data_IF_984804027605
#
_entry.id   IF_984804027605
#
_cell.length_a   1.000
_cell.length_b   1.000
_cell.length_c   1.000
_cell.angle_alpha   90.00
_cell.angle_beta   90.00
_cell.angle_gamma   90.00
#
_symmetry.space_group_name_H-M   'P 1'
#
loop_
_entity.id
_entity.type
_entity.pdbx_description
1 polymer ?
#
# COMPACT_ATOMS: atom_id res chain seq x y z
N UNK A 1 2.45 -6.04 -22.24
CA UNK A 1 2.16 -7.44 -22.20
C UNK A 1 2.47 -7.44 -20.70
N UNK A 2 1.98 -9.19 -20.08
CA UNK A 2 2.86 -9.44 -19.45
C UNK A 2 4.06 -10.08 -19.20
N UNK A 3 4.62 -10.32 -18.62
CA UNK A 3 6.62 -11.19 -18.13
C UNK A 3 6.43 -12.05 -17.59
N UNK A 4 7.55 -13.41 -18.15
CA UNK A 4 7.77 -14.31 -17.22
C UNK A 4 8.43 -13.97 -16.01
N UNK A 5 7.91 -14.60 -14.80
CA UNK A 5 7.60 -14.34 -13.21
C UNK A 5 8.68 -14.22 -13.04
N UNK A 6 10.36 -14.91 -13.51
CA UNK A 6 11.60 -14.45 -13.23
C UNK A 6 11.78 -12.85 -13.44
N UNK A 7 11.45 -12.74 -14.74
CA UNK A 7 11.64 -11.15 -15.23
C UNK A 7 10.58 -10.29 -14.40
N UNK A 8 9.39 -10.34 -14.28
CA UNK A 8 9.04 -9.69 -13.06
C UNK A 8 9.84 -9.79 -11.64
N UNK A 9 10.19 -10.84 -10.82
CA UNK A 9 10.86 -10.83 -9.92
C UNK A 9 12.23 -9.73 -9.59
N UNK A 10 12.76 -9.76 -11.02
CA UNK A 10 14.05 -8.80 -11.33
C UNK A 10 14.04 -7.51 -11.20
N UNK A 11 12.72 -7.09 -12.11
CA UNK A 11 12.21 -5.92 -12.24
C UNK A 11 11.78 -4.84 -11.01
N UNK A 12 11.27 -6.07 -10.12
CA UNK A 12 10.36 -5.61 -8.86
C UNK A 12 11.43 -5.61 -7.34
N UNK A 13 12.60 -6.23 -7.69
CA UNK A 13 13.88 -6.69 -6.90
C UNK A 13 14.69 -4.64 -7.36
N UNK A 14 14.83 -4.91 -8.47
CA UNK A 14 15.33 -3.67 -8.63
C UNK A 14 14.97 -2.63 -8.33
N UNK A 15 13.44 -2.11 -8.27
CA UNK A 15 12.71 -1.19 -7.91
C UNK A 15 13.09 -1.40 -6.43
N UNK A 16 12.67 -1.78 -5.55
CA UNK A 16 13.20 -2.00 -4.25
C UNK A 16 14.28 -2.15 -3.71
N UNK A 17 15.43 -2.17 -4.18
CA UNK A 17 16.81 -2.28 -4.42
C UNK A 17 17.11 -0.27 -4.04
N UNK A 18 16.56 0.46 -5.00
CA UNK A 18 16.65 1.45 -5.23
C UNK A 18 15.99 2.64 -4.47
N UNK A 19 14.44 2.17 -4.00
CA UNK A 19 13.47 3.01 -3.12
C UNK A 19 13.86 3.46 -2.12
N UNK A 20 14.99 2.31 -1.16
CA UNK A 20 15.27 2.77 0.11
C UNK A 20 16.58 2.82 -0.17
N UNK A 21 17.62 2.77 -0.87
CA UNK A 21 19.20 2.97 -0.63
C UNK A 21 19.30 1.12 -0.04
N UNK A 22 19.30 0.64 -0.55
CA UNK A 22 18.88 -1.15 -0.06
C UNK A 22 19.18 -1.64 0.66
N UNK A 23 18.09 -0.98 1.49
CA UNK A 23 17.43 -1.08 3.09
C UNK A 23 16.11 -1.87 2.24
N UNK A 24 15.27 -2.55 3.27
CA UNK A 24 14.11 -3.15 2.94
C UNK A 24 12.75 -2.14 3.14
N UNK A 25 12.01 -2.24 2.24
CA UNK A 25 10.52 -1.39 1.99
C UNK A 25 9.46 -2.17 2.88
N UNK A 26 8.70 -1.50 3.49
CA UNK A 26 7.56 -1.89 4.58
C UNK A 26 6.78 -1.85 3.79
N UNK A 27 5.94 -3.18 2.87
CA UNK A 27 4.83 -2.49 1.98
C UNK A 27 3.33 -2.43 3.04
N UNK A 28 2.53 -1.22 2.21
CA UNK A 28 1.88 -0.50 2.68
C UNK A 28 0.56 -0.69 1.93
N UNK A 29 -0.54 -0.71 2.35
CA UNK A 29 -2.06 -1.03 1.41
C UNK A 29 -2.80 -1.05 2.09
N UNK A 30 -4.27 -1.75 1.40
CA UNK A 30 -5.45 -1.66 1.71
C UNK A 30 -5.31 -3.24 1.66
N UNK A 31 -5.88 -3.92 2.97
CA UNK A 31 -6.37 -5.53 3.12
C UNK A 31 -4.49 -5.97 2.37
N UNK A 32 -3.14 -5.64 2.63
CA UNK A 32 -2.19 -5.60 2.28
C UNK A 32 -1.77 -6.81 2.33
N UNK A 33 -2.08 -8.05 3.11
CA UNK A 33 -2.05 -9.24 3.03
C UNK A 33 -2.52 -10.00 1.88
N UNK A 34 -3.02 -9.72 1.26
CA UNK A 34 -3.62 -10.04 0.07
C UNK A 34 -2.52 -9.59 -0.47
N UNK A 35 -1.76 -8.78 -1.12
CA UNK A 35 -0.87 -7.86 -2.28
C UNK A 35 0.84 -9.00 -1.95
N UNK A 36 0.57 -9.11 -0.81
CA UNK A 36 1.64 -9.47 0.13
C UNK A 36 1.77 -11.47 -0.52
N UNK A 37 0.74 -11.86 -0.72
CA UNK A 37 0.34 -13.59 -0.78
C UNK A 37 0.71 -13.60 -2.34
N UNK A 38 0.23 -12.61 -3.29
CA UNK A 38 0.04 -12.41 -4.52
C UNK A 38 1.83 -12.46 -4.96
N UNK A 39 2.41 -11.33 -4.28
CA UNK A 39 4.09 -11.34 -4.18
C UNK A 39 4.82 -12.54 -3.88
N UNK A 40 4.37 -13.29 -2.85
CA UNK A 40 5.41 -14.05 -2.46
C UNK A 40 5.05 -15.68 -3.33
N UNK A 41 3.84 -15.50 -4.28
CA UNK A 41 3.49 -16.67 -5.47
C UNK A 41 4.41 -15.86 -6.22
N UNK A 42 4.35 -15.14 -6.79
CA UNK A 42 5.28 -14.69 -7.61
C UNK A 42 6.94 -14.96 -7.43
N UNK A 43 7.13 -14.90 -6.31
CA UNK A 43 8.52 -15.55 -5.78
C UNK A 43 8.90 -16.46 -6.37
N UNK A 44 7.94 -17.10 -5.36
CA UNK A 44 7.92 -19.08 -5.68
C UNK A 44 8.46 -19.33 -7.36
N UNK A 45 7.09 -18.62 -8.21
CA UNK A 45 7.37 -18.73 -9.49
C UNK A 45 8.61 -18.47 -10.31
N UNK A 46 8.98 -17.23 -9.75
CA UNK A 46 9.95 -16.97 -10.15
C UNK A 46 11.58 -17.70 -9.70
N UNK A 47 11.38 -19.02 -8.97
CA UNK A 47 12.41 -19.49 -8.40
C UNK A 47 13.43 -19.17 -7.12
N UNK A 48 12.14 -18.36 -6.31
CA UNK A 48 12.86 -17.48 -4.92
C UNK A 48 11.96 -17.79 -3.93
N UNK A 49 12.17 -18.07 -2.91
CA UNK A 49 11.68 -18.21 -1.58
C UNK A 49 11.00 -17.08 -1.12
N UNK A 50 11.47 -15.87 -1.24
CA UNK A 50 10.58 -14.33 -1.29
C UNK A 50 11.49 -13.15 -2.54
N UNK A 51 10.76 -11.93 -2.73
CA UNK A 51 11.38 -11.05 -3.26
C UNK A 51 12.44 -10.31 -2.61
N UNK A 52 14.01 -10.04 -2.61
CA UNK A 52 14.40 -9.33 -2.11
C UNK A 52 14.29 -8.01 -1.52
N UNK A 53 14.31 -7.16 -0.80
CA UNK A 53 14.35 -5.85 -0.19
C UNK A 53 12.91 -5.73 0.32
N UNK A 54 12.44 -6.74 0.24
CA UNK A 54 10.64 -6.74 0.86
C UNK A 54 10.44 -7.00 1.91
N UNK A 55 9.97 -6.01 2.96
CA UNK A 55 9.66 -6.45 5.09
C UNK A 55 8.98 -7.31 4.97
N UNK A 56 9.36 -8.04 5.90
CA UNK A 56 8.49 -9.20 6.59
C UNK A 56 7.39 -8.39 7.53
N UNK A 57 7.28 -6.90 7.89
CA UNK A 57 6.39 -6.63 8.34
C UNK A 57 5.55 -5.60 7.47
N UNK A 58 4.30 -4.95 7.54
CA UNK A 58 3.14 -4.42 6.60
C UNK A 58 3.09 -3.80 7.58
N UNK A 59 2.00 -2.23 6.87
CA UNK A 59 1.25 -1.15 7.53
C UNK A 59 -0.14 -1.77 6.61
N UNK A 60 -1.18 -2.26 7.12
CA UNK A 60 -2.52 -3.01 6.66
C UNK A 60 -3.31 -1.09 6.82
N UNK A 61 -3.89 -0.72 5.88
CA UNK A 61 -4.72 0.85 5.79
C UNK A 61 -6.07 0.28 6.67
N UNK A 62 -6.40 -0.82 6.54
CA UNK A 62 -7.49 -1.46 6.88
C UNK A 62 -7.92 -1.55 8.53
N UNK A 63 -6.80 -2.16 8.61
CA UNK A 63 -6.55 -2.17 10.32
C UNK A 63 -6.43 -0.89 10.90
N UNK A 64 -5.63 0.12 10.02
CA UNK A 64 -5.75 1.76 10.50
C UNK A 64 -6.81 2.36 10.73
N UNK A 65 -7.90 2.05 9.72
CA UNK A 65 -9.57 2.44 9.38
C UNK A 65 -10.23 2.01 10.39
N UNK A 66 -9.81 0.23 11.21
CA UNK A 66 -10.59 0.40 12.19
C UNK A 66 -10.42 0.70 13.69
N UNK A 67 -9.25 1.06 13.86
CA UNK A 67 -8.71 1.73 14.89
C UNK A 67 -8.53 2.86 14.91
N UNK A 68 -8.92 3.99 13.88
CA UNK A 68 -9.94 5.07 13.95
C UNK A 68 -10.76 5.18 14.45
N UNK A 69 -11.96 4.33 13.81
CA UNK A 69 -13.42 4.05 13.95
C UNK A 69 -13.73 3.45 15.47
N UNK A 70 -12.94 2.63 16.26
CA UNK A 70 -12.82 2.66 17.58
C UNK A 70 -12.48 3.98 18.40
N UNK A 71 -11.20 4.88 17.73
CA UNK A 71 -11.16 5.74 18.61
C UNK A 71 -12.79 7.19 18.14
N UNK A 72 -13.45 6.85 17.18
CA UNK A 72 -14.54 7.48 16.99
C UNK A 72 -13.88 8.94 15.87
N UNK A 73 -13.06 8.68 15.53
CA UNK A 73 -12.06 9.86 14.69
C UNK A 73 -13.19 9.48 12.95
N UNK A 74 -13.10 8.36 12.87
CA UNK A 74 -13.83 8.21 11.55
C UNK A 74 -15.65 7.16 11.40
N UNK A 75 -16.24 7.12 10.96
CA UNK A 75 -17.45 6.73 10.62
C UNK A 75 -16.91 5.19 10.31
N UNK A 76 -18.15 3.97 10.38
CA UNK A 76 -18.10 2.87 10.17
C UNK A 76 -17.97 2.80 8.45
N UNK A 77 -18.83 3.80 7.92
CA UNK A 77 -19.09 3.54 6.82
C UNK A 77 -17.71 4.24 5.85
N UNK A 78 -16.57 4.42 6.59
CA UNK A 78 -14.71 4.69 6.07
C UNK A 78 -14.19 3.16 6.37
N UNK A 79 -14.99 2.32 6.54
CA UNK A 79 -14.25 0.89 7.35
C UNK A 79 -13.90 -0.01 5.62
N UNK A 80 -14.04 0.36 4.53
CA UNK A 80 -14.05 -0.16 3.33
C UNK A 80 -12.82 0.76 2.60
N UNK A 81 -12.25 0.32 1.56
CA UNK A 81 -11.05 1.53 1.00
C UNK A 81 -12.44 2.45 -0.15
N UNK A 82 -13.43 2.17 -0.72
CA UNK A 82 -14.01 2.90 -1.37
C UNK A 82 -15.09 3.81 -0.15
N UNK A 83 -15.45 3.13 0.99
CA UNK A 83 -16.16 4.59 1.98
C UNK A 83 -15.31 5.35 2.59
N UNK A 84 -13.67 4.82 2.98
CA UNK A 84 -12.61 5.62 3.44
C UNK A 84 -12.73 6.94 2.33
N UNK A 85 -11.92 6.67 0.96
CA UNK A 85 -12.01 7.29 0.06
C UNK A 85 -13.21 8.30 0.02
N UNK A 86 -14.38 8.29 -0.39
CA UNK A 86 -15.34 9.15 0.02
C UNK A 86 -15.58 10.13 1.68
N UNK A 87 -14.89 9.22 2.42
CA UNK A 87 -15.15 10.12 3.72
C UNK A 87 -14.23 11.47 3.70
N UNK A 88 -12.87 10.75 2.98
CA UNK A 88 -11.55 11.64 3.11
C UNK A 88 -11.88 12.80 2.12
N UNK A 89 -12.33 12.59 0.69
CA UNK A 89 -12.68 13.01 -0.37
C UNK A 89 -11.53 12.94 -1.15
N UNK A 90 -10.94 11.74 -1.19
CA UNK A 90 -10.25 11.53 -1.91
C UNK A 90 -10.49 10.60 -3.52
N UNK A 91 -10.43 11.65 -4.79
CA UNK A 91 -10.87 11.51 -5.98
C UNK A 91 -10.24 10.30 -6.42
N UNK A 92 -10.49 9.30 -6.82
CA UNK A 92 -9.98 8.30 -8.05
C UNK A 92 -10.94 8.34 -9.79
N UNK A 93 -9.97 9.03 -10.85
CA UNK A 93 -10.41 8.39 -11.95
C UNK A 93 -11.37 7.57 -12.26
N UNK A 94 -12.69 7.11 -12.45
CA UNK A 94 -13.35 6.13 -12.27
C UNK A 94 -12.67 5.54 -13.93
N UNK A 95 -12.16 5.78 -14.68
CA UNK A 95 -11.86 5.35 -15.74
C UNK A 95 -10.32 4.75 -16.02
N UNK A 96 -9.96 5.06 -14.49
CA UNK A 96 -8.60 3.86 -14.11
C UNK A 96 -8.63 3.05 -12.89
N UNK A 97 -9.92 3.83 -12.40
CA UNK A 97 -10.21 2.73 -10.96
C UNK A 97 -9.84 1.46 -11.22
N UNK A 98 -9.50 0.36 -10.49
CA UNK A 98 -8.96 -0.99 -10.06
C UNK A 98 -7.86 -0.92 -11.30
N UNK A 99 -7.08 -0.44 -11.41
CA UNK A 99 -6.18 -0.63 -12.09
C UNK A 99 -5.08 -0.45 -10.53
N UNK A 100 -4.12 -1.40 -10.59
CA UNK A 100 -3.21 -1.05 -9.50
C UNK A 100 -2.23 0.02 -9.32
N UNK A 101 -2.08 0.73 -10.46
CA UNK A 101 -1.87 2.29 -9.61
C UNK A 101 -2.50 3.36 -9.39
N UNK A 102 -3.45 3.33 -9.97
CA UNK A 102 -4.65 4.10 -9.23
C UNK A 102 -4.72 3.37 -8.20
N UNK A 103 -5.03 2.48 -7.69
CA UNK A 103 -5.50 2.06 -6.15
C UNK A 103 -4.26 1.62 -5.39
N UNK A 104 -2.85 2.00 -5.72
CA UNK A 104 -1.77 2.47 -5.10
C UNK A 104 -1.79 3.77 -4.50
N UNK A 105 -2.21 4.59 -5.26
CA UNK A 105 -2.15 6.13 -5.31
C UNK A 105 -2.96 6.34 -4.85
N UNK A 106 -4.03 6.30 -4.53
CA UNK A 106 -5.68 6.37 -3.53
C UNK A 106 -5.12 5.84 -2.27
N UNK A 107 -4.52 4.60 -1.98
CA UNK A 107 -4.36 3.83 -0.52
C UNK A 107 -3.02 5.23 -0.19
N UNK A 108 -2.11 5.41 -0.49
CA UNK A 108 -1.38 6.14 -0.34
C UNK A 108 -1.89 7.48 0.55
N UNK A 109 -2.75 8.21 -0.31
CA UNK A 109 -3.53 9.31 0.18
C UNK A 109 -3.81 9.15 1.22
N UNK A 110 -5.01 7.99 1.48
CA UNK A 110 -5.45 7.39 2.82
C UNK A 110 -4.49 7.75 3.20
N UNK A 111 -3.44 6.53 3.44
CA UNK A 111 -2.61 6.76 4.33
C UNK A 111 -2.06 7.83 5.34
N UNK A 112 -1.92 8.93 4.33
CA UNK A 112 -1.01 10.52 4.65
C UNK A 112 -2.32 10.60 5.79
N UNK A 113 -3.75 10.65 5.29
CA UNK A 113 -5.16 11.29 6.26
C UNK A 113 -5.46 10.43 7.02
N UNK A 114 -4.96 9.82 7.62
CA UNK A 114 -4.76 8.60 8.81
C UNK A 114 -3.68 9.00 9.71
N UNK A 115 -2.59 8.94 9.09
CA UNK A 115 -1.78 9.58 9.89
C UNK A 115 -1.61 10.82 10.60
N UNK A 116 -2.44 11.87 9.76
CA UNK A 116 -2.77 13.46 10.50
C UNK A 116 -4.06 12.57 11.50
N UNK A 117 -4.59 12.35 11.24
CA UNK A 117 -5.63 12.05 12.21
C UNK A 117 -4.99 10.98 14.09
N UNK A 118 -3.50 10.44 13.49
CA UNK A 118 -2.94 9.76 14.92
C UNK A 118 -2.01 10.91 15.17
N UNK A 119 -1.92 12.12 14.80
CA UNK A 119 -1.03 13.27 15.26
C UNK A 119 0.16 13.28 14.68
N UNK A 120 0.36 12.63 13.35
CA UNK A 120 1.80 12.82 12.84
C UNK A 120 1.77 14.53 12.20
N UNK A 121 2.72 14.92 12.58
CA UNK A 121 2.69 16.55 11.99
C UNK A 121 2.84 16.36 10.38
N UNK A 122 2.32 17.90 10.17
CA UNK A 122 2.32 18.52 8.10
C UNK A 122 3.26 17.93 7.61
N UNK A 123 4.39 18.05 8.35
CA UNK A 123 5.77 17.71 7.56
C UNK A 123 5.99 16.32 7.25
N UNK A 124 5.35 15.17 8.06
CA UNK A 124 5.55 13.86 7.21
C UNK A 124 4.61 13.54 6.05
N UNK A 125 3.59 14.36 5.80
CA UNK A 125 2.61 14.25 4.49
C UNK A 125 4.11 14.63 3.54
N UNK A 126 5.41 15.82 3.67
CA UNK A 126 5.75 16.15 2.60
C UNK A 126 7.18 15.18 2.38
N UNK A 127 7.04 14.18 3.09
CA UNK A 127 8.18 13.30 3.05
C UNK A 127 7.71 11.79 2.60
N UNK A 128 6.66 11.32 2.38
CA UNK A 128 6.29 10.96 1.43
C UNK A 128 6.62 10.80 -0.60
N UNK A 129 7.56 11.16 -0.46
CA UNK A 129 8.47 11.12 -1.68
C UNK A 129 8.74 9.92 -2.83
#
# INVERSE_FOLDING_TARGET
MAVEPHAACDVIESYLANVNDGERVTPCGHNVGFDIAFLRQLAFWGGRDQLANLGHRAIDSHTLLYILHLMNLVPSSALSSDGAFKHFGIEVDEAVRHTAEADASATRELLLKMLELFGADKELSSLAR
#
